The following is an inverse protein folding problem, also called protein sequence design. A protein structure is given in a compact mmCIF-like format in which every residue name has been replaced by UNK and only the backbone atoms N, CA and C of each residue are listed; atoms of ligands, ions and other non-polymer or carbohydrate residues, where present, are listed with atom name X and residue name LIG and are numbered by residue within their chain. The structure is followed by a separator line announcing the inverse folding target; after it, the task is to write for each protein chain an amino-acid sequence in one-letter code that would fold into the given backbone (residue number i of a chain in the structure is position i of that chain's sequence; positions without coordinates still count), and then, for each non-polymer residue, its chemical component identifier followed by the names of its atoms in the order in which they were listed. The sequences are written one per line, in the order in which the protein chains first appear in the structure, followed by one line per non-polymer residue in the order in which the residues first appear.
data_IF_114163222946
#
_entry.id   IF_114163222946
#
_cell.length_a   1.000
_cell.length_b   1.000
_cell.length_c   1.000
_cell.angle_alpha   90.00
_cell.angle_beta   90.00
_cell.angle_gamma   90.00
#
_symmetry.space_group_name_H-M   'P 1'
#
loop_
_entity.id
_entity.type
_entity.pdbx_description
1 polymer ?
#
# COMPACT_ATOMS: atom_id res chain seq x y z
N UNK A 1 -9.88 -18.49 14.55
CA UNK A 1 -10.87 -19.13 14.16
C UNK A 1 -12.29 -19.05 15.23
N UNK A 2 -12.40 -18.88 16.23
CA UNK A 2 -12.99 -19.68 17.41
C UNK A 2 -14.24 -18.42 17.75
N UNK A 3 -13.64 -17.22 17.39
CA UNK A 3 -14.30 -15.89 17.79
C UNK A 3 -15.55 -15.71 16.40
N UNK A 4 -15.15 -15.39 15.34
CA UNK A 4 -16.15 -15.51 14.37
C UNK A 4 -17.33 -16.50 14.24
N UNK A 5 -16.59 -18.10 14.44
CA UNK A 5 -17.51 -18.96 14.78
C UNK A 5 -18.79 -19.01 15.90
N UNK A 6 -18.79 -18.19 17.11
CA UNK A 6 -19.46 -17.79 18.41
C UNK A 6 -20.17 -16.87 18.11
N UNK A 7 -19.87 -15.76 17.14
CA UNK A 7 -20.75 -14.45 16.37
C UNK A 7 -21.67 -15.30 15.43
N UNK A 8 -21.37 -16.12 14.40
CA UNK A 8 -22.30 -16.84 13.78
C UNK A 8 -22.95 -17.39 14.11
N UNK A 9 -22.93 -18.18 15.00
CA UNK A 9 -23.97 -19.25 16.24
C UNK A 9 -24.67 -18.21 17.22
N UNK A 10 -24.70 -16.61 17.32
CA UNK A 10 -25.50 -15.84 17.78
C UNK A 10 -25.10 -15.86 19.46
N UNK A 11 -23.99 -16.76 20.31
CA UNK A 11 -23.57 -16.79 21.33
C UNK A 11 -22.57 -15.71 21.82
N UNK A 12 -22.35 -14.39 21.18
CA UNK A 12 -21.04 -13.74 21.29
C UNK A 12 -22.01 -12.69 22.50
N UNK A 13 -21.53 -12.38 23.77
CA UNK A 13 -21.84 -11.79 24.96
C UNK A 13 -21.52 -10.41 24.63
N UNK A 14 -19.83 -9.98 23.99
CA UNK A 14 -19.60 -8.50 23.45
C UNK A 14 -20.00 -8.31 21.95
N UNK A 15 -20.96 -7.29 21.60
CA UNK A 15 -20.56 -6.71 19.94
C UNK A 15 -19.41 -7.00 19.23
N UNK A 16 -19.58 -7.42 18.13
CA UNK A 16 -18.51 -7.66 16.87
C UNK A 16 -18.42 -6.45 16.69
N UNK A 17 -17.39 -6.36 16.56
CA UNK A 17 -16.48 -4.99 16.06
C UNK A 17 -16.43 -4.82 14.43
N UNK A 18 -16.48 -3.87 13.92
CA UNK A 18 -16.17 -3.55 12.28
C UNK A 18 -14.81 -4.53 11.61
N UNK A 19 -13.97 -5.20 11.99
CA UNK A 19 -13.51 -6.62 11.23
C UNK A 19 -14.02 -8.04 12.02
N UNK A 20 -14.72 -8.23 12.72
CA UNK A 20 -15.20 -9.29 12.80
C UNK A 20 -16.62 -9.49 12.18
N UNK A 21 -17.73 -8.00 11.83
CA UNK A 21 -18.37 -7.85 11.18
C UNK A 21 -17.99 -8.53 9.90
N UNK A 22 -17.11 -8.20 9.07
CA UNK A 22 -16.57 -8.16 7.84
C UNK A 22 -15.96 -9.84 8.03
N UNK A 23 -15.83 -10.35 8.96
CA UNK A 23 -14.53 -11.42 8.59
C UNK A 23 -16.16 -12.67 9.13
N UNK A 24 -16.66 -11.76 9.56
CA UNK A 24 -18.57 -13.14 9.39
C UNK A 24 -19.24 -12.97 8.02
N UNK A 25 -19.43 -11.80 7.24
CA UNK A 25 -20.07 -11.61 6.43
C UNK A 25 -19.30 -12.50 4.97
N UNK A 26 -17.78 -12.27 5.19
CA UNK A 26 -17.01 -12.75 4.39
C UNK A 26 -17.00 -14.70 4.27
N UNK A 27 -17.40 -14.68 5.60
CA UNK A 27 -17.29 -16.29 6.12
C UNK A 27 -18.85 -17.21 5.49
N UNK A 28 -20.03 -16.23 5.92
CA UNK A 28 -21.05 -16.50 5.47
C UNK A 28 -21.51 -16.50 3.68
N UNK A 29 -20.91 -15.05 2.93
CA UNK A 29 -20.89 -15.07 1.57
C UNK A 29 -19.82 -14.76 1.22
N UNK A 30 -18.93 -16.02 0.89
CA UNK A 30 -17.96 -15.72 0.36
C UNK A 30 -18.04 -14.64 -1.16
N UNK A 31 -16.95 -13.53 -1.16
CA UNK A 31 -17.15 -12.96 -2.52
C UNK A 31 -15.83 -12.21 -2.59
N UNK A 32 -15.57 -11.27 -3.48
CA UNK A 32 -14.49 -10.41 -3.92
C UNK A 32 -14.50 -9.16 -3.07
N UNK A 33 -15.86 -8.57 -3.21
CA UNK A 33 -15.95 -7.67 -2.24
C UNK A 33 -16.18 -7.86 -0.93
N UNK A 34 -16.48 -9.12 -0.33
CA UNK A 34 -16.15 -9.36 1.02
C UNK A 34 -14.73 -9.21 1.35
N UNK A 35 -14.27 -9.56 0.57
CA UNK A 35 -13.07 -10.11 0.71
C UNK A 35 -12.18 -8.34 0.81
N UNK A 36 -12.52 -7.93 -0.18
CA UNK A 36 -11.70 -6.48 -0.07
C UNK A 36 -12.37 -5.57 1.06
N UNK A 37 -13.27 -5.57 1.61
CA UNK A 37 -13.84 -4.84 2.80
C UNK A 37 -13.20 -5.77 3.88
N UNK A 38 -12.99 -7.31 4.38
CA UNK A 38 -12.16 -8.08 5.38
C UNK A 38 -10.67 -6.77 5.22
N UNK A 39 -10.48 -7.12 4.30
CA UNK A 39 -8.69 -6.78 4.25
C UNK A 39 -8.49 -5.36 4.69
N UNK A 40 -9.22 -4.53 4.40
CA UNK A 40 -9.40 -3.00 4.67
C UNK A 40 -9.66 -2.47 5.73
N UNK A 41 -10.83 -3.69 6.35
CA UNK A 41 -10.87 -3.40 7.79
C UNK A 41 -9.91 -4.01 8.63
N UNK A 42 -8.64 -4.71 8.31
CA UNK A 42 -7.53 -5.37 9.33
C UNK A 42 -6.52 -3.83 8.95
N UNK A 43 -6.50 -3.00 7.88
CA UNK A 43 -5.64 -2.37 7.47
C UNK A 43 -5.41 -0.98 8.37
N UNK A 44 -7.10 -0.45 8.59
CA UNK A 44 -7.84 0.53 9.68
C UNK A 44 -7.93 0.14 11.08
N UNK A 45 -7.22 -1.20 11.34
CA UNK A 45 -7.29 -1.06 13.10
C UNK A 45 -6.11 -0.45 13.76
N UNK A 46 -6.67 0.09 14.81
CA UNK A 46 -6.00 0.68 15.38
C UNK A 46 -4.40 -0.23 15.89
N UNK A 47 -3.33 0.40 15.40
CA UNK A 47 -1.51 -0.54 16.09
C UNK A 47 -1.82 -1.22 14.81
N UNK A 48 -2.49 -1.72 13.78
CA UNK A 48 -1.69 -2.23 12.76
C UNK A 48 -0.69 -1.11 11.73
N UNK A 49 0.37 -2.33 11.46
CA UNK A 49 1.39 -1.40 10.42
C UNK A 49 1.25 -2.65 9.20
N UNK A 50 1.16 -1.59 8.31
CA UNK A 50 0.94 -2.10 6.69
C UNK A 50 2.47 -2.37 6.06
N UNK A 51 3.06 -3.12 6.12
CA UNK A 51 4.80 -3.43 5.71
C UNK A 51 4.74 -2.53 3.94
N UNK A 52 3.30 -3.33 3.24
CA UNK A 52 3.71 -2.73 1.62
C UNK A 52 1.79 -1.88 1.65
N UNK A 53 2.72 -0.90 1.79
CA UNK A 53 0.61 -0.29 1.66
C UNK A 53 0.55 0.07 0.01
N UNK A 54 1.18 0.00 -0.77
CA UNK A 54 1.26 -0.13 -2.18
C UNK A 54 0.53 -1.37 -2.62
N UNK A 55 1.28 -2.60 -2.03
CA UNK A 55 0.55 -3.98 -2.62
C UNK A 55 -0.63 -4.38 -2.22
N UNK A 56 -1.16 -3.62 -0.85
CA UNK A 56 -2.30 -3.45 -0.07
C UNK A 56 -3.51 -2.82 -1.09
N UNK A 57 -2.50 -1.47 -1.51
CA UNK A 57 -3.84 -0.83 -2.31
C UNK A 57 -4.04 -1.46 -3.62
N UNK A 58 -3.01 -1.83 -4.23
CA UNK A 58 -2.82 -2.63 -5.68
C UNK A 58 -4.13 -3.75 -5.50
N UNK A 59 -4.14 -4.50 -4.38
CA UNK A 59 -5.09 -6.32 -4.31
C UNK A 59 -6.31 -5.32 -3.78
N UNK A 60 -6.68 -4.39 -2.84
CA UNK A 60 -7.64 -4.21 -3.21
C UNK A 60 -8.50 -3.28 -4.35
N UNK A 61 -7.59 -2.64 -4.90
CA UNK A 61 -8.46 -1.75 -6.24
C UNK A 61 -8.20 -3.27 -7.14
N UNK A 62 -7.61 -4.50 -7.46
CA UNK A 62 -8.23 -5.61 -8.37
C UNK A 62 -9.34 -6.39 -7.61
N UNK A 63 -9.48 -6.66 -6.58
CA UNK A 63 -10.61 -6.92 -5.69
C UNK A 63 -11.85 -6.56 -6.06
N UNK A 64 -11.92 -5.10 -6.03
CA UNK A 64 -13.17 -3.89 -6.25
C UNK A 64 -13.58 -4.19 -7.75
N UNK A 65 -12.61 -4.32 -8.86
CA UNK A 65 -12.68 -3.92 -9.93
C UNK A 65 -13.09 -5.28 -10.23
N UNK A 66 -12.96 -6.50 -10.23
CA UNK A 66 -13.18 -7.83 -10.58
C UNK A 66 -14.58 -7.94 -9.74
N UNK A 67 -15.03 -7.39 -8.35
CA UNK A 67 -16.51 -7.17 -8.06
C UNK A 67 -17.16 -6.65 -8.87
N UNK A 68 -16.91 -5.70 -9.41
CA UNK A 68 -17.76 -5.02 -10.55
C UNK A 68 -18.28 -6.15 -11.73
N UNK A 69 -18.09 -7.21 -12.03
CA UNK A 69 -18.25 -7.88 -12.81
C UNK A 69 -17.69 -7.89 -14.35
N UNK A 70 -16.57 -6.93 -14.25
CA UNK A 70 -16.12 -5.93 -15.41
C UNK A 70 -14.91 -6.97 -16.23
N UNK A 71 -14.10 -8.03 -15.21
CA UNK A 71 -13.20 -8.42 -15.26
C UNK A 71 -12.28 -10.04 -14.51
N UNK A 72 -12.07 -10.41 -14.95
CA UNK A 72 -11.85 -11.86 -14.11
C UNK A 72 -10.62 -11.37 -13.04
N UNK A 73 -10.34 -11.87 -11.76
CA UNK A 73 -9.98 -11.18 -11.00
C UNK A 73 -8.21 -10.89 -10.77
N UNK A 74 -7.46 -11.68 -12.14
CA UNK A 74 -6.27 -12.06 -12.49
C UNK A 74 -6.00 -10.66 -13.93
N UNK A 75 -7.09 -10.41 -14.50
CA UNK A 75 -7.15 -9.66 -15.36
C UNK A 75 -7.26 -8.26 -15.00
N UNK A 76 -8.20 -8.07 -13.89
CA UNK A 76 -7.91 -7.03 -12.73
C UNK A 76 -6.83 -6.71 -12.16
N UNK A 77 -6.47 -7.31 -12.01
CA UNK A 77 -4.96 -7.46 -10.98
C UNK A 77 -3.73 -6.56 -12.45
N UNK A 78 -3.51 -7.57 -13.00
CA UNK A 78 -2.79 -7.20 -14.19
C UNK A 78 -3.04 -5.59 -14.69
N UNK A 79 -4.06 -5.19 -14.80
CA UNK A 79 -4.24 -3.99 -15.36
C UNK A 79 -4.50 -2.95 -13.90
N UNK A 80 -4.82 -3.39 -12.55
CA UNK A 80 -4.25 -2.21 -11.93
C UNK A 80 -2.61 -2.00 -11.96
N UNK A 81 -1.26 -3.58 -11.94
CA UNK A 81 -0.26 -3.04 -12.28
C UNK A 81 0.33 -2.52 -13.25
N UNK A 82 -0.50 -2.36 -14.35
CA UNK A 82 -0.37 -1.73 -15.49
C UNK A 82 -0.36 -0.32 -15.33
N UNK A 83 -1.36 0.28 -14.03
CA UNK A 83 -1.85 1.49 -14.17
C UNK A 83 -0.68 2.04 -13.24
N UNK A 84 -0.25 0.92 -12.08
CA UNK A 84 0.51 1.50 -10.89
C UNK A 84 1.85 1.70 -11.82
N UNK A 85 2.47 0.48 -13.10
CA UNK A 85 3.49 1.02 -13.90
C UNK A 85 3.90 2.07 -14.32
N UNK A 86 2.48 2.91 -14.71
CA UNK A 86 2.87 4.48 -15.46
C UNK A 86 2.45 5.40 -14.80
N UNK A 87 2.17 5.35 -13.32
CA UNK A 87 1.78 6.07 -12.84
C UNK A 87 3.30 6.02 -12.12
N UNK A 88 3.92 5.82 -12.06
CA UNK A 88 4.97 5.32 -11.08
C UNK A 88 5.07 5.48 -9.53
N UNK A 89 5.70 5.59 -8.76
CA UNK A 89 5.82 6.21 -7.27
C UNK A 89 5.35 7.52 -7.01
N UNK A 90 4.43 7.89 -6.24
CA UNK A 90 4.46 9.20 -5.88
C UNK A 90 6.35 9.83 -5.27
N UNK A 91 6.78 10.04 -6.25
CA UNK A 91 7.81 11.10 -5.77
C UNK A 91 7.38 12.34 -4.66
N UNK A 92 7.71 11.92 -3.45
CA UNK A 92 7.72 13.31 -2.59
C UNK A 92 7.76 14.80 -3.05
N UNK A 93 7.50 15.64 -2.43
CA UNK A 93 7.29 16.98 -3.09
C UNK A 93 8.80 17.59 -3.15
N UNK A 94 9.85 17.01 -2.59
CA UNK A 94 11.10 16.57 -2.73
C UNK A 94 11.65 14.97 -2.69
N UNK A 95 12.33 14.47 -3.39
CA UNK A 95 12.76 13.49 -3.53
C UNK A 95 14.69 13.41 -4.24
N UNK A 96 15.19 12.95 -3.53
CA UNK A 96 16.65 13.00 -4.06
C UNK A 96 17.34 11.49 -4.57
N UNK A 97 17.46 11.78 -5.73
CA UNK A 97 18.18 10.58 -6.55
C UNK A 97 19.19 10.18 -5.45
N UNK A 98 20.19 8.97 -5.94
CA UNK A 98 21.59 8.61 -5.89
C UNK A 98 22.38 10.04 -6.19
N UNK A 99 23.69 10.24 -4.89
CA UNK A 99 24.16 11.33 -5.28
C UNK A 99 25.14 10.64 -7.11
N UNK A 100 24.90 11.67 -7.96
CA UNK A 100 25.39 11.73 -8.98
C UNK A 100 26.92 11.90 -8.88
N UNK A 101 28.43 11.25 -8.95
CA UNK A 101 29.23 12.19 -9.41
C UNK A 101 29.47 13.37 -10.18
N UNK A 102 29.31 14.63 -9.91
CA UNK A 102 28.68 15.31 -10.77
C UNK A 102 30.46 16.00 -11.10
N UNK A 103 31.12 15.38 -12.56
CA UNK A 103 32.20 15.54 -12.99
C UNK A 103 32.04 16.38 -13.96
N UNK A 104 32.25 17.33 -14.93
CA UNK A 104 31.39 18.28 -16.10
C UNK A 104 30.25 18.24 -16.25
N UNK A 105 29.56 18.66 -15.25
CA UNK A 105 27.76 18.64 -15.53
C UNK A 105 27.68 19.95 -14.92
N UNK A 106 27.26 20.91 -15.76
CA UNK A 106 26.22 22.48 -15.09
C UNK A 106 25.00 22.16 -14.77
N UNK A 107 24.58 22.66 -13.61
CA UNK A 107 22.99 23.02 -12.88
C UNK A 107 23.47 23.89 -12.49
N UNK A 108 21.69 24.52 -12.68
CA UNK A 108 21.35 25.82 -11.80
C UNK A 108 21.51 25.46 -10.54
N UNK A 109 21.33 24.28 -9.86
CA UNK A 109 20.43 23.98 -8.80
C UNK A 109 21.30 23.17 -7.73
N UNK A 110 22.04 22.60 -7.06
CA UNK A 110 22.69 21.64 -6.31
C UNK A 110 22.37 22.28 -4.98
N UNK A 111 21.93 20.29 -4.40
CA UNK A 111 21.62 20.33 -3.15
C UNK A 111 22.77 19.28 -2.77
N UNK A 112 23.13 20.08 -1.40
CA UNK A 112 24.38 19.37 -0.56
C UNK A 112 23.92 18.44 0.99
N UNK A 113 23.95 16.93 0.87
CA UNK A 113 23.36 16.56 1.64
C UNK A 113 24.76 16.34 2.72
N UNK A 114 24.32 16.47 4.34
CA UNK A 114 25.36 16.15 5.72
C UNK A 114 26.66 17.23 5.06
N UNK A 115 26.99 18.73 5.08
CA UNK A 115 28.09 19.58 4.40
C UNK A 115 29.18 18.73 5.60
N UNK A 116 28.89 18.72 6.69
CA UNK A 116 29.58 18.70 7.74
C UNK A 116 30.46 17.50 7.66
N UNK A 117 30.22 16.51 7.16
CA UNK A 117 31.10 15.06 6.85
C UNK A 117 31.88 15.18 5.11
N UNK A 118 31.70 16.33 4.83
CA UNK A 118 32.36 16.66 3.63
C UNK A 118 33.63 17.15 4.10
N UNK A 119 34.95 16.54 3.19
CA UNK A 119 35.94 16.99 3.17
C UNK A 119 36.77 18.15 1.77
N UNK A 120 37.22 18.82 2.03
CA UNK A 120 38.02 19.37 0.51
C UNK A 120 37.71 18.67 -0.85
N UNK A 121 38.66 17.02 -0.65
CA UNK A 121 38.76 15.99 -1.96
C UNK A 121 36.68 16.09 -2.30
N UNK A 122 35.83 15.85 -1.29
CA UNK A 122 34.20 16.04 -1.36
C UNK A 122 33.77 17.17 -2.41
N UNK A 123 34.58 18.53 -2.22
CA UNK A 123 33.88 19.67 -2.15
C UNK A 123 34.34 19.98 -3.44
N UNK A 124 35.88 19.76 -3.87
CA UNK A 124 36.41 20.44 -5.04
C UNK A 124 36.13 21.95 -5.68
N UNK A 125 36.73 22.63 -4.82
CA UNK A 125 36.81 24.01 -5.07
C UNK A 125 38.11 24.34 -5.52
N UNK A 126 38.48 24.92 -6.75
CA UNK A 126 40.28 25.10 -7.01
C UNK A 126 40.27 26.51 -5.88
#
# INVERSE_FOLDING_TARGET
MARVHTIVAGRNRTEPTVIEQAAVDFQQTPSLAAAAQLLEGFAAQPGTHVYRPEVLRACLGALRMAAAGTHSLSDAALQVRERNRLMGRPLSRRALGSTLLLKGLEADIAVILNPAQMDANNLMWP
#
